data_IF_895536065254
#
_entry.id   IF_895536065254
#
_cell.length_a   1.000
_cell.length_b   1.000
_cell.length_c   1.000
_cell.angle_alpha   90.00
_cell.angle_beta   90.00
_cell.angle_gamma   90.00
#
_symmetry.space_group_name_H-M   'P 1'
#
loop_
_entity.id
_entity.type
_entity.pdbx_description
1 polymer ?
#
# COMPACT_ATOMS: atom_id res chain seq x y z
N UNK A 1 -3.49 28.00 -31.65
CA UNK A 1 -2.60 27.39 -30.99
C UNK A 1 -3.12 26.94 -29.78
N UNK A 2 -3.54 25.89 -29.11
CA UNK A 2 -3.94 25.70 -28.08
C UNK A 2 -2.48 25.05 -27.25
N UNK A 3 -2.20 25.84 -26.30
CA UNK A 3 -0.87 25.60 -25.62
C UNK A 3 -1.36 24.35 -24.55
N UNK A 4 -0.66 23.47 -24.74
CA UNK A 4 -0.56 22.34 -23.89
C UNK A 4 0.03 22.39 -22.97
N UNK A 5 -0.28 23.27 -21.76
CA UNK A 5 0.80 23.97 -20.77
C UNK A 5 -0.08 22.80 -19.30
N UNK A 6 -0.75 21.71 -19.60
CA UNK A 6 -1.13 20.69 -18.70
C UNK A 6 -0.25 19.16 -18.92
N UNK A 7 1.41 19.10 -18.89
CA UNK A 7 1.64 18.11 -18.98
C UNK A 7 2.31 17.94 -17.51
N UNK A 8 0.89 17.29 -16.35
CA UNK A 8 1.49 16.87 -15.05
C UNK A 8 2.21 15.83 -15.09
N UNK A 9 3.50 15.77 -15.47
CA UNK A 9 4.37 14.46 -15.93
C UNK A 9 4.86 14.03 -15.02
N UNK A 10 4.79 13.82 -13.60
CA UNK A 10 4.52 13.78 -11.98
C UNK A 10 3.57 12.53 -11.60
N UNK A 11 3.91 11.38 -12.19
CA UNK A 11 2.96 10.01 -11.85
C UNK A 11 3.33 10.06 -10.60
N UNK A 12 2.29 10.47 -9.50
CA UNK A 12 2.89 10.44 -8.05
C UNK A 12 3.01 8.61 -7.95
N UNK A 13 2.56 7.71 -8.93
CA UNK A 13 2.75 6.76 -8.35
C UNK A 13 4.06 5.84 -8.64
N UNK A 14 4.53 6.64 -9.83
CA UNK A 14 5.82 6.24 -10.61
C UNK A 14 7.23 7.02 -9.80
N UNK A 15 6.65 8.39 -9.15
CA UNK A 15 7.41 9.17 -8.41
C UNK A 15 8.13 8.25 -7.09
N UNK A 16 6.88 7.59 -6.51
CA UNK A 16 6.54 6.94 -5.43
C UNK A 16 7.57 5.91 -5.26
N UNK A 17 7.65 5.20 -6.43
CA UNK A 17 8.37 4.07 -6.89
C UNK A 17 10.43 4.50 -6.94
N UNK A 18 10.95 5.66 -7.84
CA UNK A 18 11.78 6.06 -7.81
C UNK A 18 12.42 6.49 -6.62
N UNK A 19 11.75 6.93 -5.94
CA UNK A 19 11.87 7.51 -4.47
C UNK A 19 12.15 6.35 -3.60
N UNK A 20 11.43 5.42 -3.69
CA UNK A 20 11.79 4.44 -2.59
C UNK A 20 13.59 3.63 -1.79
N UNK A 21 13.70 4.26 -0.88
CA UNK A 21 14.65 3.52 -0.69
C UNK A 21 14.50 2.55 0.17
N UNK A 22 15.13 1.35 -0.25
CA UNK A 22 15.59 0.51 0.76
C UNK A 22 15.57 0.74 1.99
N UNK A 23 14.78 -0.29 3.41
CA UNK A 23 14.93 0.34 4.77
C UNK A 23 16.15 -0.74 4.73
N UNK A 24 16.98 -0.62 6.05
CA UNK A 24 18.02 -1.18 6.53
C UNK A 24 17.36 -2.67 7.01
N UNK A 25 18.23 -3.08 7.11
CA UNK A 25 18.00 -4.95 6.68
C UNK A 25 17.72 -5.51 8.17
N UNK A 26 17.80 -4.47 9.66
CA UNK A 26 17.54 -4.87 10.68
C UNK A 26 16.38 -4.24 11.33
N UNK A 27 15.64 -3.29 10.53
CA UNK A 27 14.13 -2.19 11.15
C UNK A 27 12.86 -2.71 10.77
N UNK A 28 13.32 -3.36 9.24
CA UNK A 28 11.75 -4.05 8.81
C UNK A 28 11.67 -5.85 8.77
N UNK A 29 10.65 -6.22 9.80
CA UNK A 29 10.63 -7.55 9.39
C UNK A 29 10.71 -7.89 7.90
N UNK A 30 11.41 -8.84 7.59
CA UNK A 30 11.37 -9.63 6.29
C UNK A 30 10.53 -10.48 5.97
N UNK A 31 10.42 -11.04 6.93
CA UNK A 31 8.78 -11.88 6.86
C UNK A 31 7.62 -11.56 7.99
N UNK A 32 6.06 -11.72 7.18
CA UNK A 32 5.52 -11.17 8.47
C UNK A 32 4.67 -12.26 7.67
N UNK A 33 4.82 -13.36 8.36
CA UNK A 33 3.42 -14.67 8.17
C UNK A 33 2.27 -14.84 8.37
N UNK A 34 1.65 -14.87 7.82
CA UNK A 34 0.12 -14.84 8.21
C UNK A 34 -0.59 -16.24 8.06
N UNK A 35 -1.47 -17.11 8.93
CA UNK A 35 -1.90 -17.96 8.74
C UNK A 35 -3.28 -17.86 7.59
N UNK A 36 -3.64 -19.00 7.05
CA UNK A 36 -4.85 -19.08 6.43
C UNK A 36 -5.66 -18.42 6.87
N UNK A 37 -6.26 -18.66 8.27
CA UNK A 37 -7.26 -18.17 8.87
C UNK A 37 -7.25 -16.68 9.14
N UNK A 38 -6.20 -16.08 9.09
CA UNK A 38 -5.64 -14.98 9.42
C UNK A 38 -5.91 -14.15 7.87
N UNK A 39 -5.68 -14.79 6.75
CA UNK A 39 -6.21 -14.55 5.62
C UNK A 39 -7.45 -14.58 5.41
N UNK A 40 -8.04 -14.85 5.84
CA UNK A 40 -9.58 -15.46 5.75
C UNK A 40 -10.35 -14.03 6.32
N UNK A 41 -10.23 -13.86 7.29
CA UNK A 41 -10.43 -12.60 7.97
C UNK A 41 -10.00 -11.50 7.47
N UNK A 42 -9.34 -11.41 7.02
CA UNK A 42 -9.19 -10.36 6.00
C UNK A 42 -9.63 -9.83 4.70
N UNK A 43 -9.80 -11.26 4.58
CA UNK A 43 -10.94 -11.25 3.01
C UNK A 43 -12.51 -11.06 3.26
N UNK A 44 -12.80 -11.36 4.56
CA UNK A 44 -13.99 -11.21 4.85
C UNK A 44 -14.62 -9.40 5.17
N UNK A 45 -13.61 -8.61 4.55
CA UNK A 45 -13.88 -7.17 5.26
C UNK A 45 -14.32 -6.43 6.09
N UNK A 46 -14.22 -7.05 7.20
CA UNK A 46 -14.22 -7.24 8.47
C UNK A 46 -13.25 -6.93 9.68
N UNK A 47 -12.12 -7.41 9.10
CA UNK A 47 -10.79 -6.99 9.88
C UNK A 47 -10.34 -5.50 10.25
N UNK A 48 -10.38 -4.96 10.77
CA UNK A 48 -8.81 -3.78 11.33
C UNK A 48 -7.43 -4.60 11.54
N UNK A 49 -6.64 -4.15 10.35
CA UNK A 49 -4.78 -4.50 10.86
C UNK A 49 -4.15 -2.82 11.00
N UNK A 50 -3.10 -3.39 12.07
CA UNK A 50 -1.99 -1.97 12.54
C UNK A 50 -1.20 -2.43 10.85
N UNK A 51 -1.30 -1.62 10.24
CA UNK A 51 0.14 -1.20 9.15
C UNK A 51 1.04 -0.20 10.08
N UNK A 52 2.21 -0.76 10.55
CA UNK A 52 3.50 -0.21 10.49
C UNK A 52 4.19 0.24 9.20
N UNK A 53 4.62 1.71 8.91
CA UNK A 53 5.58 2.16 8.26
C UNK A 53 6.61 2.72 8.47
N UNK A 54 7.86 2.77 7.79
CA UNK A 54 8.52 3.05 7.96
C UNK A 54 9.57 4.46 7.32
N UNK A 55 9.29 5.08 7.99
CA UNK A 55 10.12 6.34 7.39
C UNK A 55 11.86 6.73 7.57
N UNK A 56 12.49 6.89 6.81
CA UNK A 56 14.06 6.96 6.86
C UNK A 56 14.23 8.61 6.49
N UNK A 57 14.99 9.40 7.42
CA UNK A 57 15.37 10.79 6.80
C UNK A 57 16.71 10.82 8.11
N UNK A 58 17.29 11.87 7.40
CA UNK A 58 18.75 12.50 7.46
C UNK A 58 18.58 12.10 9.73
N UNK A 59 17.58 12.38 10.31
CA UNK A 59 17.57 11.88 11.95
C UNK A 59 17.52 10.72 12.44
N UNK A 60 17.12 9.75 11.49
CA UNK A 60 17.32 8.17 11.67
C UNK A 60 15.78 7.48 10.79
N UNK A 61 15.42 6.31 11.94
CA UNK A 61 14.26 5.90 11.45
C UNK A 61 13.04 5.90 12.58
N UNK A 62 12.31 6.45 11.71
CA UNK A 62 10.43 6.48 12.42
C UNK A 62 9.43 5.72 11.87
N UNK A 63 8.97 5.02 12.91
CA UNK A 63 7.96 4.20 12.99
C UNK A 63 6.57 4.79 13.01
N UNK A 64 5.91 4.78 11.80
CA UNK A 64 4.69 4.94 11.70
C UNK A 64 3.74 4.23 11.89
N UNK A 65 2.43 3.91 12.85
CA UNK A 65 1.34 2.89 13.23
C UNK A 65 0.30 3.44 12.98
N UNK A 66 -1.10 2.78 12.27
CA UNK A 66 -1.93 3.28 12.04
C UNK A 66 -3.01 2.08 11.86
N UNK A 67 -4.25 2.20 12.12
CA UNK A 67 -5.11 1.55 12.47
C UNK A 67 -5.91 1.02 10.96
N UNK A 68 -5.92 0.14 10.26
CA UNK A 68 -6.63 0.35 8.67
C UNK A 68 -7.64 -0.85 8.62
N UNK A 69 -8.81 -0.46 8.25
CA UNK A 69 -10.21 -1.09 7.53
C UNK A 69 -9.81 -2.14 6.52
N UNK A 70 -9.79 -3.74 6.71
CA UNK A 70 -10.01 -3.84 4.79
C UNK A 70 -11.34 -4.17 4.76
N UNK A 71 -11.59 -3.40 3.17
CA UNK A 71 -12.94 -3.64 3.01
C UNK A 71 -12.94 -5.24 1.47
N UNK A 72 -14.08 -5.88 1.84
CA UNK A 72 -13.98 -6.58 0.75
C UNK A 72 -13.90 -6.59 -0.41
N UNK A 73 -13.13 -7.81 -1.43
CA UNK A 73 -12.83 -7.54 -2.46
C UNK A 73 -14.37 -7.09 -3.42
N UNK A 74 -14.36 -6.28 -4.37
CA UNK A 74 -15.19 -5.89 -5.33
C UNK A 74 -15.07 -6.74 -6.32
N UNK A 75 -15.92 -8.11 -6.25
CA UNK A 75 -15.85 -8.89 -7.41
C UNK A 75 -16.62 -8.24 -8.87
N UNK A 76 -16.14 -7.95 -9.97
CA UNK A 76 -16.82 -7.39 -11.29
C UNK A 76 -17.66 -8.52 -12.03
N UNK A 77 -18.59 -8.69 -11.39
CA UNK A 77 -19.70 -9.78 -12.07
C UNK A 77 -19.64 -9.50 -13.66
N UNK A 78 -18.76 -10.82 -14.16
CA UNK A 78 -18.82 -11.10 -16.00
C UNK A 78 -20.46 -11.36 -15.62
N UNK A 79 -21.67 -10.70 -15.33
CA UNK A 79 -23.08 -10.82 -16.13
C UNK A 79 -23.28 -9.44 -16.73
N UNK A 80 -22.84 -9.38 -18.62
CA UNK A 80 -23.74 -8.75 -18.58
C UNK A 80 -23.71 -8.57 -20.29
N UNK A 81 -24.68 -9.39 -21.35
CA UNK A 81 -24.46 -9.38 -22.87
C UNK A 81 -24.41 -11.16 -23.39
N UNK A 82 -24.90 -12.35 -22.60
CA UNK A 82 -25.56 -12.55 -23.83
C UNK A 82 -27.10 -12.43 -24.35
#
# INVERSE_FOLDING_TARGET
>A
MIDDEDRDAHDPIQAAFDDYRSAPRDIVPRRVEHSLDDLRLLADGTAQVTVTHYEYNEHGVTAHSECVGITAPFIKSEREHQ
#
